data_IF_799708844993
#
_entry.id   IF_799708844993
#
_cell.length_a   1.000
_cell.length_b   1.000
_cell.length_c   1.000
_cell.angle_alpha   90.00
_cell.angle_beta   90.00
_cell.angle_gamma   90.00
#
_symmetry.space_group_name_H-M   'P 1'
#
loop_
_entity.id
_entity.type
_entity.pdbx_description
1 polymer ?
#
# COMPACT_ATOMS: atom_id res chain seq x y z
N UNK A 1 28.69 -15.09 0.64
CA UNK A 1 28.88 -14.03 -0.50
C UNK A 1 27.39 -13.05 0.01
N UNK A 2 28.26 -11.98 -0.78
CA UNK A 2 27.47 -10.46 -0.43
C UNK A 2 25.86 -10.24 -0.66
N UNK A 3 25.00 -9.83 0.03
CA UNK A 3 23.65 -9.53 -0.78
C UNK A 3 23.65 -8.00 -1.13
N UNK A 4 23.72 -8.36 -2.44
CA UNK A 4 23.71 -7.83 -3.32
C UNK A 4 22.30 -7.08 -3.46
N UNK A 5 22.18 -6.13 -3.33
CA UNK A 5 20.91 -5.27 -3.57
C UNK A 5 20.15 -5.33 -2.34
N UNK A 6 20.18 -4.47 -1.31
CA UNK A 6 19.33 -4.01 -0.62
C UNK A 6 18.71 -2.23 -1.41
N UNK A 7 17.36 -3.16 -2.14
CA UNK A 7 16.95 -1.58 -2.63
C UNK A 7 16.15 -0.76 -1.82
N UNK A 8 17.06 -0.69 -0.24
CA UNK A 8 16.04 0.04 0.89
C UNK A 8 17.43 0.47 1.63
N UNK A 9 17.29 1.77 1.71
CA UNK A 9 18.28 2.77 3.32
C UNK A 9 18.15 2.27 4.17
N UNK A 10 19.27 2.65 5.62
CA UNK A 10 18.88 2.38 6.72
C UNK A 10 17.84 2.43 7.56
N UNK A 11 16.92 3.23 7.13
CA UNK A 11 15.31 3.36 8.02
C UNK A 11 14.63 2.19 7.18
N UNK A 12 14.96 1.17 6.07
CA UNK A 12 13.86 0.74 4.85
C UNK A 12 12.90 1.36 4.00
N UNK A 13 13.23 2.49 3.67
CA UNK A 13 12.79 3.03 2.52
C UNK A 13 13.30 2.92 1.48
N UNK A 14 12.54 2.45 0.25
CA UNK A 14 13.15 2.34 -1.15
C UNK A 14 14.19 3.10 -1.83
N UNK A 15 15.76 2.74 -1.71
CA UNK A 15 16.93 3.45 -2.78
C UNK A 15 16.09 4.12 -3.72
N UNK A 16 14.78 3.61 -4.15
CA UNK A 16 14.84 3.90 -5.58
C UNK A 16 13.03 3.49 -5.95
N UNK A 17 12.17 4.52 -5.82
CA UNK A 17 10.97 4.40 -6.01
C UNK A 17 10.27 3.87 -7.87
N UNK A 18 9.35 3.25 -7.83
CA UNK A 18 9.19 2.91 -9.17
C UNK A 18 8.68 4.27 -9.78
N UNK A 19 9.05 3.83 -11.23
CA UNK A 19 8.07 5.22 -12.50
C UNK A 19 7.24 5.34 -12.03
N UNK A 20 6.90 6.39 -12.01
CA UNK A 20 4.76 6.82 -12.00
C UNK A 20 3.96 6.40 -13.02
N UNK A 21 3.15 5.55 -12.91
CA UNK A 21 2.31 4.83 -13.76
C UNK A 21 1.34 5.99 -15.07
N UNK A 22 1.72 5.88 -16.15
CA UNK A 22 1.27 6.48 -17.20
C UNK A 22 0.03 5.64 -17.66
N UNK A 23 -0.91 6.74 -18.31
CA UNK A 23 -1.90 6.21 -19.27
C UNK A 23 -1.43 5.20 -20.70
N UNK A 24 -1.66 3.90 -20.46
CA UNK A 24 -1.45 2.90 -21.70
C UNK A 24 -0.30 1.80 -20.80
N UNK A 25 -0.14 1.89 -19.55
CA UNK A 25 1.35 1.33 -19.16
C UNK A 25 0.36 0.18 -18.37
N UNK A 26 1.62 -0.83 -18.46
CA UNK A 26 0.54 -3.23 -18.09
C UNK A 26 0.97 -2.09 -16.70
N UNK A 27 -0.30 -2.73 -16.16
CA UNK A 27 -0.06 -2.49 -14.39
C UNK A 27 0.30 -3.80 -13.66
N UNK A 28 1.11 -4.27 -13.17
CA UNK A 28 1.59 -5.24 -12.44
C UNK A 28 0.30 -6.07 -11.60
N UNK A 29 -0.06 -6.89 -11.22
CA UNK A 29 -0.75 -7.55 -10.79
C UNK A 29 -0.29 -8.85 -9.97
N UNK A 30 -0.11 -8.59 -8.53
CA UNK A 30 -0.10 -7.46 -7.51
C UNK A 30 1.28 -6.27 -8.30
N UNK A 31 0.81 -5.40 -7.77
CA UNK A 31 1.87 -4.51 -7.29
C UNK A 31 2.95 -4.87 -6.90
N UNK A 32 4.40 -5.34 -6.84
CA UNK A 32 5.70 -5.82 -6.23
C UNK A 32 6.69 -4.74 -6.69
N UNK A 33 6.77 -3.79 -5.74
CA UNK A 33 7.71 -2.71 -5.82
C UNK A 33 8.65 -3.06 -4.68
N UNK A 34 8.30 -3.38 -3.38
CA UNK A 34 9.06 -3.58 -1.83
C UNK A 34 10.06 -4.44 -1.86
N UNK A 35 11.00 -4.74 -2.11
CA UNK A 35 11.81 -5.57 -1.71
C UNK A 35 13.13 -5.20 -0.18
N UNK A 36 13.44 -5.43 0.56
CA UNK A 36 14.16 -4.96 1.35
C UNK A 36 14.34 -6.45 2.11
N UNK A 37 15.21 -5.96 3.82
CA UNK A 37 15.74 -7.04 4.80
C UNK A 37 15.11 -6.54 6.06
N UNK A 38 15.26 -7.08 7.10
CA UNK A 38 14.58 -6.74 8.75
C UNK A 38 16.16 -6.38 8.75
N UNK A 39 16.22 -5.43 9.11
CA UNK A 39 17.26 -4.34 9.54
C UNK A 39 17.69 -4.96 11.16
N UNK A 40 18.66 -4.24 11.38
CA UNK A 40 19.44 -4.71 12.66
C UNK A 40 18.38 -3.71 13.94
N UNK A 41 17.79 -2.71 13.48
CA UNK A 41 16.79 -1.38 14.36
C UNK A 41 15.52 -2.50 14.49
N UNK A 42 15.07 -3.07 13.83
CA UNK A 42 13.88 -3.67 13.85
C UNK A 42 13.65 -5.37 14.55
N UNK A 43 14.23 -5.48 15.09
CA UNK A 43 14.59 -6.66 15.84
C UNK A 43 14.24 -6.43 17.54
N UNK A 44 13.69 -7.41 18.44
CA UNK A 44 13.53 -7.17 19.51
C UNK A 44 14.97 -7.65 20.11
N UNK A 45 14.88 -8.38 21.92
CA UNK A 45 15.77 -9.03 22.69
C UNK A 45 15.62 -10.44 22.34
N UNK A 46 14.62 -10.84 21.10
CA UNK A 46 14.23 -12.56 21.43
C UNK A 46 14.76 -12.73 19.48
N UNK A 47 15.82 -11.38 18.89
CA UNK A 47 16.22 -11.51 17.52
C UNK A 47 15.12 -11.31 16.31
N UNK A 48 13.97 -11.54 16.83
CA UNK A 48 12.54 -10.94 15.73
C UNK A 48 12.50 -10.14 15.45
N UNK A 49 11.97 -9.62 14.26
CA UNK A 49 11.02 -8.24 13.44
C UNK A 49 10.06 -8.12 14.63
N UNK A 50 9.95 -6.83 15.23
CA UNK A 50 8.93 -6.34 16.07
C UNK A 50 7.95 -6.14 15.56
N UNK A 51 6.87 -6.12 15.91
CA UNK A 51 5.13 -6.02 16.07
C UNK A 51 5.48 -4.73 14.80
N UNK A 52 5.93 -3.41 15.35
CA UNK A 52 5.83 -2.43 15.05
C UNK A 52 6.53 -1.78 13.63
N UNK A 53 7.83 -3.09 13.66
CA UNK A 53 8.97 -2.77 12.10
C UNK A 53 8.11 -3.59 10.98
N UNK A 54 6.59 -4.71 11.50
CA UNK A 54 6.63 -4.93 10.29
C UNK A 54 5.35 -3.43 10.07
N UNK A 55 4.57 -2.91 10.49
CA UNK A 55 3.85 -1.82 10.17
C UNK A 55 4.56 -0.81 9.64
N UNK A 56 5.85 -0.44 9.59
CA UNK A 56 6.84 0.46 9.13
C UNK A 56 6.99 -0.50 7.83
N UNK A 57 7.58 -1.74 7.69
CA UNK A 57 7.43 -1.92 6.21
C UNK A 57 6.27 -1.46 5.21
N UNK A 58 5.39 -2.28 6.01
CA UNK A 58 4.15 -1.80 4.99
C UNK A 58 3.97 -0.68 4.87
N UNK A 59 4.53 0.15 5.55
CA UNK A 59 4.20 1.95 5.62
C UNK A 59 4.99 2.04 4.20
N UNK A 60 6.27 1.64 3.95
CA UNK A 60 7.28 2.09 2.99
C UNK A 60 6.98 0.87 1.54
N UNK A 61 5.91 0.29 1.71
CA UNK A 61 5.30 -0.69 0.68
C UNK A 61 3.97 0.48 0.00
N UNK A 62 3.55 1.91 1.13
CA UNK A 62 2.40 1.96 0.68
C UNK A 62 3.27 3.43 -0.16
N UNK A 63 3.98 3.85 0.10
CA UNK A 63 5.06 4.62 -0.20
C UNK A 63 5.18 4.45 -1.76
N UNK A 64 5.42 3.24 -1.67
CA UNK A 64 5.83 2.58 -2.98
C UNK A 64 4.89 3.03 -4.08
N UNK A 65 4.01 2.41 -3.37
CA UNK A 65 2.18 2.71 -4.04
C UNK A 65 2.12 4.37 -4.64
N UNK A 66 1.94 4.97 -3.53
CA UNK A 66 2.29 5.98 -3.61
C UNK A 66 3.03 7.11 -4.76
N UNK A 67 4.22 6.81 -4.84
CA UNK A 67 5.20 7.26 -5.85
C UNK A 67 4.46 6.55 -7.19
N UNK A 68 3.97 5.67 -7.23
CA UNK A 68 3.44 5.04 -8.56
C UNK A 68 2.08 5.89 -9.05
N UNK A 69 1.63 6.09 -8.22
CA UNK A 69 0.02 6.85 -8.23
C UNK A 69 0.00 8.20 -8.68
N UNK A 70 1.27 8.62 -8.42
CA UNK A 70 1.70 10.27 -8.40
C UNK A 70 1.60 11.20 -7.54
N UNK A 71 1.35 10.24 -6.27
CA UNK A 71 0.90 11.13 -4.81
C UNK A 71 2.89 11.04 -4.59
N UNK A 72 3.28 11.92 -4.96
CA UNK A 72 4.69 12.55 -4.76
C UNK A 72 5.20 13.81 -3.99
N UNK A 73 5.88 14.08 -4.24
CA UNK A 73 6.36 15.32 -3.11
C UNK A 73 5.45 16.97 -3.74
N UNK A 74 5.39 17.26 -5.72
CA UNK A 74 4.47 17.85 -5.52
C UNK A 74 3.27 17.85 -5.38
N UNK A 75 2.86 16.70 -5.68
CA UNK A 75 1.32 16.01 -4.65
C UNK A 75 1.14 16.89 -3.70
N UNK A 76 1.57 16.34 -2.62
CA UNK A 76 1.93 16.71 -1.56
C UNK A 76 2.54 18.36 -1.00
N UNK A 77 2.96 18.90 -1.63
CA UNK A 77 3.57 20.47 -1.84
C UNK A 77 1.90 21.11 -2.38
N UNK A 78 1.31 20.88 -2.87
CA UNK A 78 -0.01 21.34 -3.42
C UNK A 78 -1.07 21.25 -2.45
N UNK A 79 -0.92 20.28 -1.52
CA UNK A 79 -1.54 20.45 -0.23
C UNK A 79 -2.48 19.02 -0.13
N UNK A 80 -2.40 17.82 -0.85
CA UNK A 80 -2.56 16.35 -1.30
C UNK A 80 -1.79 15.61 -0.61
N UNK A 81 -3.02 14.86 -0.10
CA UNK A 81 -2.17 13.42 0.78
C UNK A 81 -3.23 12.54 0.95
N UNK A 82 -3.13 10.70 1.18
CA UNK A 82 -3.49 10.21 1.29
C UNK A 82 -3.23 10.18 3.28
N UNK A 83 -4.30 9.82 3.99
CA UNK A 83 -4.01 9.44 5.41
C UNK A 83 -4.40 8.28 5.57
N UNK A 84 -3.61 7.41 5.90
CA UNK A 84 -4.23 5.56 6.97
C UNK A 84 -5.19 6.51 7.71
N UNK A 85 -6.74 5.60 7.80
CA UNK A 85 -7.63 5.74 8.70
C UNK A 85 -8.16 4.41 9.69
N UNK A 86 -7.28 3.48 9.20
CA UNK A 86 -7.45 2.46 9.65
C UNK A 86 -6.66 1.03 8.85
N UNK A 87 -6.22 0.02 10.08
CA UNK A 87 -4.91 -0.87 9.98
C UNK A 87 -5.69 -1.83 10.42
N UNK A 88 -5.83 -3.30 10.01
CA UNK A 88 -5.87 -4.36 10.43
C UNK A 88 -4.27 -5.14 10.17
N UNK A 89 -3.67 -5.56 11.07
CA UNK A 89 -2.70 -6.23 10.39
C UNK A 89 -2.49 -7.89 11.56
N UNK A 90 -2.17 -8.88 10.50
CA UNK A 90 -2.33 -10.33 11.14
C UNK A 90 -0.63 -10.81 10.81
N UNK A 91 -0.05 -10.50 11.95
CA UNK A 91 0.85 -11.50 12.04
C UNK A 91 1.17 -13.12 12.02
N UNK A 92 1.45 -14.03 11.21
CA UNK A 92 1.51 -15.04 10.98
C UNK A 92 2.65 -15.91 11.38
N UNK A 93 3.93 -15.65 11.31
CA UNK A 93 5.15 -15.79 11.36
C UNK A 93 6.55 -14.82 11.79
N UNK A 94 6.86 -15.04 12.39
CA UNK A 94 8.35 -14.62 13.16
C UNK A 94 9.20 -14.42 11.94
N UNK A 95 9.84 -13.01 11.76
CA UNK A 95 11.36 -13.60 11.04
C UNK A 95 12.17 -12.68 11.71
N UNK A 96 13.49 -13.04 11.33
CA UNK A 96 14.90 -13.02 12.03
C UNK A 96 15.31 -12.30 11.59
N UNK A 97 16.63 -11.37 12.42
CA UNK A 97 17.67 -10.39 11.58
C UNK A 97 18.31 -10.50 9.97
N UNK A 98 17.74 -9.92 9.31
CA UNK A 98 18.73 -9.85 7.87
C UNK A 98 18.03 -11.10 6.85
N UNK A 99 17.07 -10.96 7.35
CA UNK A 99 15.66 -12.21 6.58
C UNK A 99 15.47 -11.57 5.16
N UNK A 100 15.60 -11.23 4.23
CA UNK A 100 15.19 -10.82 2.72
C UNK A 100 13.22 -10.97 2.96
N UNK A 101 12.99 -9.75 2.78
CA UNK A 101 11.70 -9.06 2.43
C UNK A 101 11.22 -8.66 1.43
N UNK A 102 9.83 -9.19 0.97
CA UNK A 102 9.26 -8.79 -0.09
C UNK A 102 7.76 -8.74 0.64
N UNK A 103 7.29 -7.50 -0.55
CA UNK A 103 5.59 -7.04 0.10
C UNK A 103 5.06 -6.72 -1.82
N UNK A 104 4.11 -7.25 -1.68
CA UNK A 104 3.18 -7.14 -2.91
C UNK A 104 1.81 -5.96 -1.94
N UNK A 105 1.54 -5.53 -3.14
CA UNK A 105 0.07 -4.27 -2.55
C UNK A 105 -0.82 -4.46 -3.74
N UNK A 106 -2.25 -4.59 -3.35
CA UNK A 106 -3.24 -4.84 -4.22
C UNK A 106 -4.41 -3.78 -3.33
N UNK A 107 -4.69 -3.23 -4.90
CA UNK A 107 -5.81 -1.98 -4.55
C UNK A 107 -7.28 -2.88 -4.60
N UNK A 108 -7.67 -3.29 -3.33
CA UNK A 108 -9.12 -3.93 -3.22
C UNK A 108 -10.24 -2.82 -3.81
N UNK A 109 -10.44 -1.79 -3.57
CA UNK A 109 -11.37 -0.76 -4.12
C UNK A 109 -10.91 0.88 -4.19
N UNK A 110 -11.74 1.49 -4.29
CA UNK A 110 -11.35 3.14 -4.50
C UNK A 110 -12.87 3.63 -4.60
N UNK A 111 -13.05 4.75 -4.02
CA UNK A 111 -14.02 5.57 -4.02
C UNK A 111 -13.88 6.97 -4.31
N UNK A 112 -14.77 8.02 -4.66
CA UNK A 112 -14.32 8.95 -4.57
C UNK A 112 -13.14 9.75 -3.67
N UNK A 113 -13.43 9.50 -1.66
CA UNK A 113 -12.14 10.28 -1.57
C UNK A 113 -11.33 9.03 -0.52
N UNK A 114 -11.62 7.49 -0.80
CA UNK A 114 -11.05 6.92 -0.70
C UNK A 114 -10.42 5.65 -1.35
N UNK A 115 -9.33 5.09 -0.52
CA UNK A 115 -8.28 3.97 -1.15
C UNK A 115 -8.60 3.20 -0.03
N UNK A 116 -8.95 1.82 -0.75
CA UNK A 116 -8.99 0.23 0.44
C UNK A 116 -7.82 -0.58 -0.32
N UNK A 117 -6.67 -1.02 0.58
CA UNK A 117 -5.65 -1.78 0.28
C UNK A 117 -5.33 -2.71 0.75
N UNK A 118 -4.71 -3.71 0.04
CA UNK A 118 -3.93 -4.99 1.04
C UNK A 118 -2.68 -5.12 0.74
N UNK A 119 -1.81 -5.70 1.47
CA UNK A 119 -0.14 -5.84 1.60
C UNK A 119 -0.47 -7.66 2.12
N UNK A 120 0.70 -8.38 1.45
CA UNK A 120 1.18 -9.46 1.68
C UNK A 120 2.69 -9.51 2.07
N UNK A 121 3.35 -9.45 3.34
CA UNK A 121 4.68 -9.39 3.41
C UNK A 121 5.09 -10.89 3.54
N UNK A 122 6.28 -11.34 2.66
CA UNK A 122 6.76 -12.81 2.34
C UNK A 122 8.31 -12.24 2.62
N UNK A 123 8.69 -13.98 3.58
CA UNK A 123 10.02 -13.73 3.48
C UNK A 123 10.31 -14.32 2.12
N UNK A 124 11.29 -13.34 1.00
CA UNK A 124 11.62 -13.71 -0.52
C UNK A 124 12.27 -14.56 -1.01
N UNK A 125 13.12 -15.22 0.40
CA UNK A 125 13.46 -16.80 -0.26
C UNK A 125 13.13 -18.01 -0.72
N UNK A 126 12.06 -18.12 0.22
CA UNK A 126 11.06 -19.22 0.55
C UNK A 126 9.76 -19.07 0.18
N UNK A 127 9.15 -17.69 -0.28
CA UNK A 127 7.93 -17.20 -0.33
C UNK A 127 7.08 -17.33 0.63
N UNK A 128 7.26 -17.66 1.70
CA UNK A 128 6.50 -17.81 2.96
C UNK A 128 5.81 -16.55 3.22
N UNK A 129 4.71 -16.89 3.43
CA UNK A 129 3.80 -15.56 4.26
C UNK A 129 4.12 -14.92 5.47
N UNK A 130 4.52 -13.63 5.91
CA UNK A 130 4.73 -13.27 7.12
C UNK A 130 3.62 -12.77 7.85
N UNK A 131 3.37 -11.90 7.48
CA UNK A 131 2.24 -11.11 7.64
C UNK A 131 1.41 -10.82 6.44
N UNK A 132 -0.10 -10.24 7.11
CA UNK A 132 -0.89 -9.40 5.81
C UNK A 132 -1.51 -8.25 6.41
N UNK A 133 -1.45 -6.92 5.49
CA UNK A 133 -2.07 -5.85 6.20
C UNK A 133 -3.07 -5.33 5.37
N UNK A 134 -4.26 -5.11 5.88
CA UNK A 134 -5.59 -4.10 5.28
C UNK A 134 -5.41 -2.76 6.10
N UNK A 135 -5.96 -2.06 4.86
CA UNK A 135 -5.53 -0.74 5.29
C UNK A 135 -6.80 0.13 4.23
N UNK A 136 -7.55 0.81 5.38
CA UNK A 136 -8.27 2.21 4.38
C UNK A 136 -7.66 3.72 4.48
N UNK A 137 -7.56 3.87 3.60
CA UNK A 137 -6.85 5.69 3.57
C UNK A 137 -7.84 6.34 2.79
N UNK A 138 -7.59 7.76 3.67
CA UNK A 138 -8.48 8.56 3.05
C UNK A 138 -8.02 9.94 2.25
N UNK A 139 -8.08 10.32 1.12
CA UNK A 139 -7.15 11.15 0.40
C UNK A 139 -7.93 12.88 1.14
N UNK A 140 -6.70 13.65 1.77
CA UNK A 140 -6.82 14.56 2.39
C UNK A 140 -6.32 15.95 1.59
N UNK A 141 -7.61 16.67 1.94
CA UNK A 141 -6.50 18.54 1.55
C UNK A 141 -6.40 18.88 3.06
N UNK A 142 -4.71 18.51 3.01
CA UNK A 142 -4.12 19.38 4.21
C UNK A 142 -3.85 20.21 4.94
N UNK A 143 -4.68 21.53 3.98
CA UNK A 143 -4.50 22.65 4.67
C UNK A 143 -6.09 23.16 5.56
N UNK A 144 -6.73 22.25 5.10
CA UNK A 144 -8.15 22.19 5.34
C UNK A 144 -8.34 21.19 6.48
N UNK A 145 -7.21 20.19 6.65
CA UNK A 145 -7.41 19.26 7.57
C UNK A 145 -8.73 18.70 7.21
N UNK A 146 -9.14 18.47 5.91
CA UNK A 146 -10.23 17.00 5.77
C UNK A 146 -10.84 16.59 4.53
N UNK A 147 -11.66 14.96 4.47
CA UNK A 147 -11.49 14.37 3.12
C UNK A 147 -11.98 15.08 1.94
N UNK A 148 -11.48 14.88 1.22
CA UNK A 148 -11.81 15.59 -0.53
C UNK A 148 -11.54 14.59 -1.60
N UNK A 149 -12.27 14.84 -2.63
CA UNK A 149 -12.18 14.10 -3.93
C UNK A 149 -10.61 13.43 -3.89
N UNK A 150 -10.38 12.59 -4.66
CA UNK A 150 -8.92 12.57 -4.96
C UNK A 150 -9.05 12.86 -6.53
N UNK A 151 -7.91 13.72 -6.88
CA UNK A 151 -7.53 14.15 -7.68
C UNK A 151 -7.61 13.45 -8.95
N UNK A 152 -8.24 13.71 -9.98
CA UNK A 152 -7.98 12.98 -11.32
C UNK A 152 -7.29 12.59 -12.09
N UNK A 153 -5.58 13.01 -11.75
CA UNK A 153 -4.79 11.96 -12.49
C UNK A 153 -4.06 10.95 -11.63
N UNK A 154 -4.20 11.13 -10.14
CA UNK A 154 -3.77 9.70 -9.14
C UNK A 154 -5.24 9.13 -9.17
N UNK A 155 -6.51 9.48 -9.55
CA UNK A 155 -7.96 8.66 -9.53
C UNK A 155 -7.63 7.77 -10.82
N UNK A 156 -7.67 8.80 -12.08
CA UNK A 156 -7.09 7.46 -13.14
C UNK A 156 -5.91 6.22 -13.10
N UNK A 157 -5.17 6.42 -12.28
CA UNK A 157 -4.05 5.27 -12.00
C UNK A 157 -4.90 4.41 -11.14
N UNK A 158 -5.31 4.75 -9.79
CA UNK A 158 -6.19 4.00 -8.92
C UNK A 158 -7.12 3.01 -9.75
N UNK A 159 -8.12 3.71 -10.57
CA UNK A 159 -9.00 2.88 -11.26
C UNK A 159 -8.69 1.86 -12.04
N UNK A 160 -7.21 2.09 -12.83
CA UNK A 160 -6.26 1.24 -13.80
C UNK A 160 -5.63 0.50 -13.09
N UNK A 161 -5.07 0.62 -11.72
CA UNK A 161 -4.54 -0.37 -11.09
C UNK A 161 -5.85 -1.38 -10.16
N UNK A 162 -7.16 -0.70 -10.11
CA UNK A 162 -8.28 -1.42 -9.34
C UNK A 162 -8.88 -2.47 -10.39
N UNK A 163 -9.17 -2.36 -11.13
CA UNK A 163 -9.13 -2.82 -12.76
C UNK A 163 -8.52 -3.98 -12.87
N UNK A 164 -6.99 -4.19 -12.87
CA UNK A 164 -6.33 -5.05 -13.40
C UNK A 164 -6.17 -5.87 -11.87
N UNK A 165 -6.21 -5.47 -10.35
CA UNK A 165 -6.29 -6.62 -9.69
C UNK A 165 -7.85 -6.93 -9.59
N UNK A 166 -9.04 -6.53 -9.80
CA UNK A 166 -10.27 -7.09 -10.16
C UNK A 166 -9.81 -8.41 -10.44
N UNK A 167 -8.96 -9.01 -11.20
CA UNK A 167 -8.59 -10.37 -12.04
C UNK A 167 -8.15 -11.01 -10.92
N UNK A 168 -7.66 -10.68 -9.88
CA UNK A 168 -6.61 -11.51 -8.78
C UNK A 168 -7.16 -12.15 -8.38
N UNK A 169 -7.27 -13.50 -8.03
CA UNK A 169 -7.91 -14.45 -6.62
C UNK A 169 -7.93 -13.40 -5.51
N UNK A 170 -8.85 -14.12 -4.51
CA UNK A 170 -9.90 -12.81 -3.67
C UNK A 170 -8.75 -13.13 -2.28
N UNK A 171 -8.13 -11.79 -1.85
CA UNK A 171 -7.16 -11.67 -0.67
C UNK A 171 -8.12 -12.96 0.49
N UNK A 172 -7.30 -13.78 0.56
CA UNK A 172 -7.99 -14.65 1.89
C UNK A 172 -8.61 -14.20 3.67
N UNK A 173 -7.29 -12.92 3.94
CA UNK A 173 -7.63 -12.55 4.57
C UNK A 173 -8.02 -11.12 5.21
N UNK A 174 -8.65 -10.42 4.08
CA UNK A 174 -8.84 -9.28 4.00
C UNK A 174 -10.46 -9.52 4.01
N UNK A 175 -10.99 -8.04 3.88
CA UNK A 175 -12.87 -8.10 4.38
C UNK A 175 -12.95 -7.56 5.70
N UNK A 176 -12.20 -6.91 6.66
CA UNK A 176 -12.35 -5.90 8.17
C UNK A 176 -12.41 -4.61 7.44
N UNK A 177 -12.56 -4.31 6.44
CA UNK A 177 -13.37 -3.08 5.36
C UNK A 177 -13.89 -3.20 4.42
N UNK A 178 -15.14 -2.35 4.31
CA UNK A 178 -15.35 -1.89 3.38
C UNK A 178 -16.09 -0.24 2.53
N UNK A 179 -15.85 -0.43 1.28
CA UNK A 179 -16.14 0.79 0.66
C UNK A 179 -17.57 1.13 0.68
N UNK A 180 -18.35 2.15 0.92
CA UNK A 180 -19.66 2.41 1.17
C UNK A 180 -20.51 1.49 -0.22
N UNK A 181 -21.24 0.82 -1.00
CA UNK A 181 -21.98 1.27 -2.07
C UNK A 181 -22.17 2.38 -2.93
N UNK A 182 -22.23 2.55 -3.86
CA UNK A 182 -22.84 4.07 -4.42
C UNK A 182 -23.96 3.99 -4.27
N UNK A 183 -24.91 5.75 -3.66
CA UNK A 183 -25.81 5.48 -3.65
C UNK A 183 -26.52 5.29 -4.88
N UNK A 184 -27.77 4.45 -5.18
CA UNK A 184 -28.60 4.56 -6.17
C UNK A 184 -28.85 6.24 -6.68
N UNK A 185 -28.31 6.51 -7.48
CA UNK A 185 -28.77 8.22 -8.09
C UNK A 185 -30.08 8.47 -7.96
N UNK A 186 -30.28 9.41 -7.41
CA UNK A 186 -31.65 10.14 -6.58
C UNK A 186 -32.72 9.92 -7.63
N UNK A 187 -33.39 8.99 -7.52
CA UNK A 187 -34.81 9.11 -8.66
C UNK A 187 -35.64 10.28 -7.90
N UNK A 188 -35.64 11.67 -9.42
CA UNK A 188 -36.02 12.51 -9.56
C UNK A 188 -37.49 12.00 -9.07
N UNK A 189 -37.94 12.23 -8.02
CA UNK A 189 -39.56 12.56 -7.75
C UNK A 189 -40.12 13.60 -8.51
N UNK A 190 -40.96 13.40 -9.64
CA UNK A 190 -41.88 14.05 -10.51
C UNK A 190 -43.12 13.95 -9.25
N UNK A 191 -43.36 16.20 -9.35
CA UNK A 191 -44.66 16.49 -9.18
C UNK A 191 -45.85 16.02 -9.52
#
# INVERSE_FOLDING_TARGET
>A
MAVENAHIDHEGRLLQAPSRWQPGDVVPAPLDFYRGHVLPAWVDYNHHMTEAAYLTAVGWATDALFSYIGDDDAYRAAGHSFYTTETHIAYLREVAKGASLRITTRVLGVDRKRLHIYHEMFRDDDQRLLATSEQMLVHVDMSAARGVAILLEVRTALDAIAVAHSTLAPAERAGHFSLPSPSPSGRSNPE
#
